data_IF_780277875466
#
_entry.id   IF_780277875466
#
_cell.length_a   1.000
_cell.length_b   1.000
_cell.length_c   1.000
_cell.angle_alpha   90.00
_cell.angle_beta   90.00
_cell.angle_gamma   90.00
#
_symmetry.space_group_name_H-M   'P 1'
#
loop_
_entity.id
_entity.type
_entity.pdbx_description
1 polymer ?
#
# COMPACT_ATOMS: atom_id res chain seq x y z
N UNK A 1 -8.70 -11.18 1.14
CA UNK A 1 -8.57 -9.81 1.97
C UNK A 1 -7.29 -9.64 1.06
N UNK A 2 -7.04 -8.28 0.94
CA UNK A 2 -5.72 -7.88 0.03
C UNK A 2 -5.27 -6.10 0.62
N UNK A 3 -4.24 -5.28 0.76
CA UNK A 3 -3.95 -4.38 0.78
C UNK A 3 -3.55 -3.69 -0.39
N UNK A 4 -4.45 -2.35 -0.74
CA UNK A 4 -3.65 -1.59 -1.59
C UNK A 4 -2.40 -0.88 -1.15
N UNK A 5 -1.54 -1.05 -2.23
CA UNK A 5 -0.44 0.06 -2.18
C UNK A 5 -0.62 1.28 -3.36
N UNK A 6 0.27 1.86 -3.18
CA UNK A 6 0.78 3.34 -4.12
C UNK A 6 0.95 3.94 -3.75
N UNK A 7 1.55 5.70 -4.83
CA UNK A 7 2.01 6.39 -4.51
C UNK A 7 0.80 7.87 -4.69
N UNK A 8 0.76 8.73 -3.68
CA UNK A 8 0.14 9.59 -3.58
C UNK A 8 0.95 10.98 -4.51
N UNK A 9 0.56 11.58 -5.72
CA UNK A 9 1.05 12.12 -6.09
C UNK A 9 0.40 13.84 -5.25
N UNK A 10 1.31 14.69 -5.03
CA UNK A 10 0.77 15.94 -4.29
C UNK A 10 1.35 17.02 -4.21
N UNK A 11 0.43 18.44 -4.55
CA UNK A 11 1.36 19.94 -4.91
C UNK A 11 1.78 20.27 -3.38
N UNK A 12 3.20 21.22 -3.43
CA UNK A 12 3.67 21.78 -2.23
C UNK A 12 2.75 23.00 -2.17
N UNK A 13 2.37 23.45 -1.42
CA UNK A 13 1.66 24.99 -0.48
C UNK A 13 2.17 25.74 -1.10
N UNK A 14 3.81 26.10 -1.40
CA UNK A 14 4.44 27.15 -1.42
C UNK A 14 5.33 26.90 -2.49
N UNK A 15 4.41 26.20 -3.81
CA UNK A 15 5.06 26.02 -5.02
C UNK A 15 4.55 27.02 -5.67
N UNK A 16 5.10 27.87 -6.45
CA UNK A 16 4.74 29.64 -7.22
C UNK A 16 4.01 28.99 -8.51
N UNK A 17 3.95 27.47 -8.94
CA UNK A 17 3.41 27.03 -10.25
C UNK A 17 2.35 26.22 -10.29
N UNK A 18 1.23 26.10 -8.78
CA UNK A 18 0.36 25.29 -8.80
C UNK A 18 -0.59 25.36 -9.73
N UNK A 19 -1.30 25.83 -10.22
CA UNK A 19 -1.92 25.81 -11.35
C UNK A 19 -1.42 24.67 -12.58
N UNK A 20 -0.22 25.05 -12.96
CA UNK A 20 0.57 24.10 -13.86
C UNK A 20 0.43 22.83 -13.56
N UNK A 21 1.15 22.57 -12.15
CA UNK A 21 0.92 21.65 -11.45
C UNK A 21 -0.11 20.69 -11.35
N UNK A 22 -1.32 21.49 -10.88
CA UNK A 22 -2.96 20.86 -10.99
C UNK A 22 -2.90 20.28 -12.52
N UNK A 23 -2.71 21.54 -13.45
CA UNK A 23 -2.92 20.42 -15.01
C UNK A 23 -1.99 19.65 -15.68
N UNK A 24 -0.58 19.00 -14.90
CA UNK A 24 0.04 18.26 -14.96
C UNK A 24 -0.85 17.11 -14.37
N UNK A 25 -1.15 16.91 -13.05
CA UNK A 25 -1.77 15.88 -12.38
C UNK A 25 -3.05 15.91 -13.54
N UNK A 26 -3.90 16.22 -13.58
CA UNK A 26 -4.65 16.05 -13.97
C UNK A 26 -4.36 15.47 -15.62
N UNK A 27 -3.94 15.80 -16.30
CA UNK A 27 -3.63 14.68 -17.81
C UNK A 27 -2.80 13.28 -17.00
N UNK A 28 -2.17 13.20 -16.13
CA UNK A 28 -1.42 12.69 -15.47
C UNK A 28 -2.68 11.33 -15.12
N UNK A 29 -3.71 11.90 -14.85
CA UNK A 29 -5.01 10.89 -14.19
C UNK A 29 -6.26 10.71 -15.29
N UNK A 30 -5.95 11.24 -16.71
CA UNK A 30 -6.15 10.84 -17.77
C UNK A 30 -6.42 9.42 -18.12
N UNK A 31 -7.53 8.82 -18.31
CA UNK A 31 -7.60 7.04 -18.46
C UNK A 31 -6.55 6.58 -19.73
N UNK A 32 -6.67 7.84 -20.27
CA UNK A 32 -5.82 7.16 -21.34
C UNK A 32 -4.35 7.04 -20.66
N UNK A 33 -3.97 8.21 -19.98
CA UNK A 33 -2.47 8.27 -19.88
C UNK A 33 -1.98 7.38 -18.58
N UNK A 34 -2.93 7.14 -17.81
CA UNK A 34 -3.26 5.92 -17.21
C UNK A 34 -2.96 4.43 -17.65
N UNK A 35 -3.86 3.94 -18.69
CA UNK A 35 -3.38 2.75 -19.12
C UNK A 35 -2.19 2.86 -20.09
N UNK A 36 -1.50 4.27 -20.24
CA UNK A 36 -0.28 4.13 -21.36
C UNK A 36 0.79 3.96 -20.28
N UNK A 37 0.92 4.20 -18.88
CA UNK A 37 1.65 4.35 -18.27
C UNK A 37 1.47 2.92 -17.44
N UNK A 38 0.79 2.43 -17.52
CA UNK A 38 0.41 0.44 -17.36
C UNK A 38 0.97 -0.57 -18.22
N UNK A 39 1.72 0.13 -20.19
CA UNK A 39 1.41 -0.80 -20.86
C UNK A 39 3.09 -0.41 -20.67
N UNK A 40 3.67 1.02 -20.41
CA UNK A 40 4.84 0.94 -20.01
C UNK A 40 5.89 0.56 -19.36
N UNK A 41 5.18 0.55 -17.86
CA UNK A 41 5.66 0.26 -16.49
C UNK A 41 4.91 -1.44 -15.78
N UNK A 42 4.02 -1.30 -16.29
CA UNK A 42 2.77 -2.83 -15.09
C UNK A 42 2.40 -2.03 -14.64
N UNK A 43 2.36 -0.75 -13.80
CA UNK A 43 1.91 -0.34 -12.66
C UNK A 43 0.44 -0.06 -13.23
N UNK A 44 -0.35 -0.76 -12.54
CA UNK A 44 -1.84 -0.80 -12.01
C UNK A 44 -2.60 0.56 -12.17
N UNK A 45 -3.78 1.21 -13.04
CA UNK A 45 -4.39 1.90 -12.83
C UNK A 45 -4.96 2.60 -11.52
N UNK A 46 -4.90 3.47 -11.13
CA UNK A 46 -5.86 4.15 -10.36
C UNK A 46 -7.01 4.41 -10.38
N UNK A 47 -7.78 5.02 -11.45
CA UNK A 47 -8.35 5.00 -12.54
C UNK A 47 -9.66 4.35 -12.89
N UNK A 48 -10.66 3.97 -11.79
CA UNK A 48 -11.63 2.30 -12.67
C UNK A 48 -11.83 2.54 -14.05
N UNK A 49 -11.95 3.74 -14.92
CA UNK A 49 -12.25 4.04 -16.21
C UNK A 49 -11.00 3.35 -17.57
N UNK A 50 -9.79 3.51 -16.64
CA UNK A 50 -8.78 2.93 -17.16
C UNK A 50 -8.51 1.34 -17.61
N UNK A 51 -9.28 1.09 -16.68
CA UNK A 51 -9.18 -0.47 -16.78
C UNK A 51 -10.33 -1.27 -17.92
N UNK A 52 -11.33 -0.08 -18.41
CA UNK A 52 -11.75 -0.72 -19.27
C UNK A 52 -10.71 -0.81 -20.79
N UNK A 53 -9.09 -0.30 -20.77
CA UNK A 53 -8.36 -0.38 -21.95
C UNK A 53 -8.15 -1.68 -22.37
N UNK A 54 -7.93 -1.84 -23.64
CA UNK A 54 -7.86 -2.96 -24.44
C UNK A 54 -6.72 -4.02 -23.48
N UNK A 55 -5.84 -3.02 -23.15
CA UNK A 55 -4.19 -3.98 -22.88
C UNK A 55 -4.25 -4.54 -21.53
N UNK A 56 -5.40 -4.18 -20.82
CA UNK A 56 -5.85 -4.56 -19.48
C UNK A 56 -6.74 -5.47 -19.44
N UNK A 57 -7.93 -4.97 -20.35
CA UNK A 57 -8.96 -6.29 -20.25
C UNK A 57 -8.44 -7.51 -21.00
N UNK A 58 -7.48 -7.81 -21.97
CA UNK A 58 -7.14 -8.95 -21.92
C UNK A 58 -6.13 -9.63 -21.43
N UNK A 59 -5.45 -8.78 -20.17
CA UNK A 59 -4.15 -9.40 -19.35
C UNK A 59 -5.31 -10.02 -18.40
N UNK A 60 -5.20 -11.69 -18.07
CA UNK A 60 -5.84 -12.31 -17.43
C UNK A 60 -5.31 -12.07 -15.90
N UNK A 61 -4.18 -11.94 -15.59
CA UNK A 61 -3.48 -11.00 -14.39
C UNK A 61 -3.91 -9.87 -14.13
N UNK A 62 -4.18 -8.84 -15.03
CA UNK A 62 -4.68 -7.52 -14.71
C UNK A 62 -6.31 -7.84 -13.72
N UNK A 63 -6.96 -9.03 -14.49
CA UNK A 63 -8.38 -9.05 -14.19
C UNK A 63 -8.21 -9.39 -12.80
N UNK A 64 -7.66 -10.52 -12.45
CA UNK A 64 -7.36 -11.06 -11.31
C UNK A 64 -7.02 -9.92 -9.77
N UNK A 65 -6.06 -9.03 -10.25
CA UNK A 65 -5.68 -7.81 -9.23
C UNK A 65 -7.07 -6.94 -9.50
N UNK A 66 -7.71 -6.74 -10.82
CA UNK A 66 -9.40 -5.89 -10.75
C UNK A 66 -10.12 -6.11 -9.74
N UNK A 67 -10.63 -7.87 -9.50
CA UNK A 67 -11.87 -8.65 -8.44
C UNK A 67 -10.56 -8.48 -7.32
N UNK A 68 -9.53 -8.86 -7.19
CA UNK A 68 -8.80 -8.19 -5.29
C UNK A 68 -9.13 -7.28 -5.49
N UNK A 69 -9.00 -5.78 -6.12
CA UNK A 69 -9.17 -4.47 -5.72
C UNK A 69 -10.49 -3.53 -5.07
N UNK A 70 -11.56 -5.23 -5.05
CA UNK A 70 -12.75 -5.19 -4.61
C UNK A 70 -13.00 -5.64 -3.15
N UNK A 71 -11.87 -6.16 -2.69
CA UNK A 71 -11.83 -7.12 -1.36
C UNK A 71 -10.43 -6.54 -0.59
N UNK A 72 -10.62 -4.93 -0.80
CA UNK A 72 -9.22 -4.61 0.14
C UNK A 72 -9.86 -4.39 1.37
N UNK A 73 -8.06 -3.88 2.51
CA UNK A 73 -9.04 -3.23 3.76
C UNK A 73 -7.52 -2.11 3.79
N UNK A 74 -7.84 -1.01 4.27
CA UNK A 74 -6.60 -0.44 5.02
C UNK A 74 -5.70 -1.15 5.65
N UNK A 75 -4.67 -0.38 5.93
CA UNK A 75 -3.63 -0.77 6.75
C UNK A 75 -4.28 -0.57 8.19
N UNK A 76 -4.17 -0.70 9.36
CA UNK A 76 -4.35 -0.34 10.87
C UNK A 76 -3.75 1.33 10.69
N UNK A 77 -4.62 2.48 10.96
CA UNK A 77 -4.28 3.52 11.09
C UNK A 77 -3.54 4.03 12.22
N UNK A 78 -2.17 3.30 12.73
CA UNK A 78 -1.89 3.58 14.28
C UNK A 78 -0.38 3.89 13.97
N UNK A 79 0.09 5.13 14.25
CA UNK A 79 1.62 5.24 14.54
C UNK A 79 2.56 4.46 14.06
N UNK A 80 2.34 3.29 14.65
CA UNK A 80 3.30 1.99 14.97
C UNK A 80 3.18 1.20 14.10
N UNK A 81 2.60 1.28 12.98
CA UNK A 81 2.31 0.55 11.56
C UNK A 81 3.31 0.69 10.68
N UNK A 82 4.26 1.35 10.28
CA UNK A 82 5.24 1.27 9.89
C UNK A 82 6.89 0.38 10.29
N UNK A 83 6.38 0.78 11.40
CA UNK A 83 7.78 -0.38 12.28
C UNK A 83 7.07 -2.21 12.52
N UNK A 84 5.54 -1.76 12.51
CA UNK A 84 5.37 -3.12 12.50
C UNK A 84 5.60 -3.92 11.14
N UNK A 85 5.24 -3.29 9.77
CA UNK A 85 5.27 -3.91 8.87
C UNK A 85 6.78 -4.17 8.55
N UNK A 86 7.91 -3.15 8.98
CA UNK A 86 9.13 -3.79 8.64
C UNK A 86 9.26 -4.67 9.48
N UNK A 87 8.97 -5.06 10.52
CA UNK A 87 9.20 -6.64 11.23
C UNK A 87 8.35 -7.63 11.01
N UNK A 88 7.45 -7.79 9.93
CA UNK A 88 6.87 -8.47 9.03
C UNK A 88 7.14 -9.24 7.94
N UNK A 89 8.12 -8.11 7.04
CA UNK A 89 9.33 -8.10 6.59
C UNK A 89 10.09 -8.75 6.71
N UNK A 90 11.18 -8.49 8.04
CA UNK A 90 12.08 -9.19 8.42
C UNK A 90 11.99 -10.63 8.63
N UNK A 91 10.79 -11.12 9.39
CA UNK A 91 10.50 -12.29 10.02
C UNK A 91 10.05 -13.01 8.98
N UNK A 92 9.83 -12.86 7.61
CA UNK A 92 9.16 -13.36 6.50
C UNK A 92 10.91 -13.51 5.78
N UNK A 93 11.47 -12.65 5.62
CA UNK A 93 13.11 -13.08 4.90
C UNK A 93 13.28 -14.09 5.82
N UNK A 94 13.89 -14.07 6.91
CA UNK A 94 14.21 -15.23 7.77
C UNK A 94 13.73 -16.30 7.86
N UNK A 95 12.41 -16.41 7.44
CA UNK A 95 11.68 -17.76 7.22
C UNK A 95 11.91 -18.40 5.71
N UNK A 96 11.86 -17.56 5.00
CA UNK A 96 12.10 -17.60 3.53
C UNK A 96 13.56 -18.53 3.06
N UNK A 97 15.16 -17.77 3.64
CA UNK A 97 16.22 -18.17 4.04
C UNK A 97 16.34 -19.40 5.21
N UNK A 98 15.32 -19.96 5.21
CA UNK A 98 15.05 -20.99 6.25
C UNK A 98 16.48 -20.86 7.54
N UNK A 99 16.54 -19.91 7.61
CA UNK A 99 17.23 -19.01 8.94
C UNK A 99 16.12 -19.89 10.35
N UNK A 100 14.78 -19.54 10.15
CA UNK A 100 14.04 -19.94 11.22
C UNK A 100 12.81 -20.45 10.31
N UNK A 101 11.89 -21.52 11.41
CA UNK A 101 10.82 -22.43 10.87
C UNK A 101 9.87 -21.21 10.57
N UNK A 102 9.10 -20.94 10.38
CA UNK A 102 7.44 -20.63 10.23
C UNK A 102 7.23 -20.17 11.38
N UNK A 103 7.04 -20.91 11.92
CA UNK A 103 6.30 -20.94 13.53
C UNK A 103 7.74 -20.13 14.58
N UNK A 104 8.62 -20.54 14.67
CA UNK A 104 9.66 -19.46 15.58
C UNK A 104 9.74 -17.74 14.90
N UNK A 105 9.47 -17.63 13.31
CA UNK A 105 9.66 -16.38 12.91
C UNK A 105 7.93 -15.72 13.14
N UNK A 106 6.46 -16.61 13.06
CA UNK A 106 5.86 -15.80 13.78
C UNK A 106 5.39 -15.57 14.99
N UNK A 107 5.96 -16.53 16.24
CA UNK A 107 6.50 -16.26 17.58
C UNK A 107 7.14 -15.12 18.20
N UNK A 108 8.43 -15.14 17.37
CA UNK A 108 8.92 -14.02 17.56
C UNK A 108 8.70 -12.50 16.84
N UNK A 109 7.93 -12.42 16.05
CA UNK A 109 7.15 -11.46 15.15
C UNK A 109 6.20 -10.60 16.45
N UNK A 110 5.60 -11.73 16.69
CA UNK A 110 3.98 -11.52 17.74
C UNK A 110 4.93 -11.17 19.22
N UNK A 111 6.25 -11.57 19.63
CA UNK A 111 6.70 -10.50 20.57
C UNK A 111 7.20 -9.65 20.33
N UNK A 112 7.82 -8.89 19.25
CA UNK A 112 7.81 -7.70 18.88
C UNK A 112 7.03 -6.78 18.58
N UNK A 113 5.97 -7.22 17.82
CA UNK A 113 4.49 -6.59 17.74
C UNK A 113 4.01 -6.38 19.41
N UNK A 114 4.15 -7.11 20.12
CA UNK A 114 3.50 -6.73 21.62
C UNK A 114 4.49 -5.97 22.04
N UNK A 115 5.87 -5.94 21.87
CA UNK A 115 6.97 -4.73 22.77
C UNK A 115 6.62 -3.05 21.53
N UNK A 116 6.24 -3.80 20.23
CA UNK A 116 5.55 -2.10 19.94
C UNK A 116 4.82 -1.65 19.96
N UNK A 117 3.46 -2.06 20.10
CA UNK A 117 2.36 -1.87 21.04
C UNK A 117 2.60 -1.90 22.41
N UNK A 118 3.30 -1.93 23.31
CA UNK A 118 3.02 -1.81 24.84
C UNK A 118 2.62 -0.57 25.18
N UNK A 119 3.69 0.53 25.16
CA UNK A 119 2.88 2.52 24.83
C UNK A 119 1.45 2.44 24.42
N UNK A 120 1.55 1.75 23.48
CA UNK A 120 -0.46 2.31 22.48
C UNK A 120 -1.07 1.45 23.63
N UNK A 121 -0.80 0.49 24.21
CA UNK A 121 -2.02 -0.59 24.90
C UNK A 121 -1.95 0.34 26.38
N UNK A 122 -1.03 0.78 26.85
CA UNK A 122 -0.89 1.88 28.20
C UNK A 122 -1.79 3.33 28.29
N UNK A 123 -1.52 3.55 27.23
CA UNK A 123 -2.12 5.13 26.91
C UNK A 123 -3.63 4.29 26.57
N UNK A 124 -4.17 3.34 25.72
CA UNK A 124 -5.37 2.91 25.43
C UNK A 124 -6.40 2.72 26.89
N UNK A 125 -5.66 1.92 27.90
CA UNK A 125 -6.06 1.19 29.39
C UNK A 125 -6.46 3.03 29.96
N UNK A 126 -5.63 4.04 29.63
CA UNK A 126 -6.07 4.82 30.75
C UNK A 126 -6.65 6.16 30.18
N UNK A 127 -7.24 6.13 28.62
CA UNK A 127 -8.52 6.63 27.99
C UNK A 127 -7.39 7.71 27.33
N UNK A 128 -6.11 8.01 27.22
CA UNK A 128 -5.03 8.75 26.68
C UNK A 128 -4.53 8.71 25.12
N UNK A 129 -5.18 7.45 24.47
CA UNK A 129 -4.83 7.61 22.89
C UNK A 129 -5.75 8.09 22.17
N UNK A 130 -5.54 8.91 20.88
CA UNK A 130 -6.75 9.53 20.02
C UNK A 130 -7.10 7.94 19.46
#
# INVERSE_FOLDING_TARGET
VSLAGGASLAISRNSPRREAAWLLLEFLAEPEQQARFYQLTGDLPARQSAWNDPALTGNRHAQAFREQLQHLRATPPIPEWERIASRIAYYAELAIRQELSADEALAALDRDVDRILEKRRWLLSRGLAP
#
